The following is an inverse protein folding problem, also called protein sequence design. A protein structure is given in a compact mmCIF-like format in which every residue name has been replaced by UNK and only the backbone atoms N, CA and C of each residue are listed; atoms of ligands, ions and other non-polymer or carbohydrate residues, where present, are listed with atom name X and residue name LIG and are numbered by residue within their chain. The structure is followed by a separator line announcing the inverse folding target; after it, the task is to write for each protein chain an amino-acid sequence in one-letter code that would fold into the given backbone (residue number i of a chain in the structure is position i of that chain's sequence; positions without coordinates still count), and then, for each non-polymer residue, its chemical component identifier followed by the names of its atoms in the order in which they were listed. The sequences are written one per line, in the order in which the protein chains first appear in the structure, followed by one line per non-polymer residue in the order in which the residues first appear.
data_IF_992396790352
#
_entry.id   IF_992396790352
#
_cell.length_a   1.000
_cell.length_b   1.000
_cell.length_c   1.000
_cell.angle_alpha   90.00
_cell.angle_beta   90.00
_cell.angle_gamma   90.00
#
_symmetry.space_group_name_H-M   'P 1'
#
loop_
_entity.id
_entity.type
_entity.pdbx_description
1 polymer ?
#
# COMPACT_ATOMS: atom_id res chain seq x y z
N UNK A 1 14.65 -20.50 -29.13
CA UNK A 1 13.30 -19.48 -28.92
C UNK A 1 12.41 -20.82 -28.26
N UNK A 2 11.63 -20.97 -27.16
CA UNK A 2 10.82 -21.68 -26.83
C UNK A 2 8.85 -20.85 -26.79
N UNK A 3 8.31 -20.89 -27.87
CA UNK A 3 7.06 -19.93 -27.82
C UNK A 3 6.26 -21.28 -26.73
N UNK A 4 6.28 -20.63 -25.41
CA UNK A 4 5.12 -21.52 -24.72
C UNK A 4 3.75 -20.49 -25.29
N UNK A 5 2.97 -21.21 -26.03
CA UNK A 5 1.55 -21.30 -25.81
C UNK A 5 0.85 -21.38 -24.69
N UNK A 6 0.14 -20.89 -23.98
CA UNK A 6 -1.23 -21.13 -23.24
C UNK A 6 -2.24 -21.57 -23.95
N UNK A 7 -2.65 -22.41 -24.06
CA UNK A 7 -3.68 -22.76 -24.51
C UNK A 7 -4.97 -22.46 -23.10
N UNK A 8 -5.53 -21.65 -23.53
CA UNK A 8 -6.52 -21.68 -22.35
C UNK A 8 -7.56 -22.53 -22.56
N UNK A 9 -8.08 -23.35 -21.19
CA UNK A 9 -9.16 -24.33 -21.40
C UNK A 9 -10.36 -23.69 -21.69
N UNK A 10 -11.49 -24.09 -22.23
CA UNK A 10 -12.48 -23.64 -22.48
C UNK A 10 -13.25 -23.45 -21.13
N UNK A 11 -13.67 -22.48 -20.71
CA UNK A 11 -13.95 -22.18 -19.35
C UNK A 11 -13.05 -21.83 -18.23
N UNK A 12 -12.29 -21.29 -18.53
CA UNK A 12 -11.59 -20.25 -17.60
C UNK A 12 -12.64 -19.05 -17.27
N UNK A 13 -12.74 -18.57 -16.40
CA UNK A 13 -13.54 -17.64 -15.90
C UNK A 13 -12.37 -16.27 -16.37
N UNK A 14 -13.04 -15.69 -16.24
CA UNK A 14 -12.33 -14.33 -17.37
C UNK A 14 -12.16 -13.02 -15.77
N UNK A 15 -11.03 -13.09 -15.58
CA UNK A 15 -10.93 -11.50 -15.02
C UNK A 15 -11.77 -10.68 -15.44
N UNK A 16 -12.59 -9.89 -14.71
CA UNK A 16 -13.67 -8.86 -15.04
C UNK A 16 -13.29 -7.41 -13.90
N UNK A 17 -12.93 -7.74 -12.55
CA UNK A 17 -12.64 -6.85 -12.20
C UNK A 17 -11.26 -6.46 -11.21
N UNK A 18 -11.02 -6.08 -10.74
CA UNK A 18 -9.19 -5.83 -10.01
C UNK A 18 -9.22 -5.45 -9.15
N UNK A 19 -8.65 -5.82 -8.03
CA UNK A 19 -8.26 -4.92 -6.51
C UNK A 19 -7.29 -4.84 -6.33
N UNK A 20 -6.59 -4.40 -6.07
CA UNK A 20 -5.19 -3.67 -5.93
C UNK A 20 -4.79 -3.43 -4.47
N UNK A 21 -4.14 -3.76 -4.22
CA UNK A 21 -3.27 -3.39 -2.59
C UNK A 21 -2.76 -2.35 -3.01
N UNK A 22 -2.34 -0.99 -1.75
CA UNK A 22 -1.95 0.36 -1.61
C UNK A 22 -0.37 0.33 -1.70
N UNK A 23 -0.03 -0.28 -0.61
CA UNK A 23 1.60 0.18 0.05
C UNK A 23 2.35 -1.10 -1.01
N UNK A 24 3.41 -0.66 -0.99
CA UNK A 24 4.16 -1.76 -1.79
C UNK A 24 3.70 -2.17 -3.31
N UNK A 25 2.40 -2.44 -3.76
CA UNK A 25 1.72 -2.50 -4.52
C UNK A 25 1.55 -1.26 -5.90
N UNK A 26 0.63 -0.41 -5.56
CA UNK A 26 0.48 1.16 -6.13
C UNK A 26 1.62 2.53 -6.00
N UNK A 27 2.12 2.24 -4.74
CA UNK A 27 2.74 3.17 -4.30
C UNK A 27 3.79 2.64 -3.49
N UNK A 28 4.87 3.53 -3.52
CA UNK A 28 5.92 3.27 -2.16
C UNK A 28 6.69 4.82 -1.83
N UNK A 29 7.67 4.51 -0.50
CA UNK A 29 8.10 5.74 0.07
C UNK A 29 9.62 5.49 -0.97
N UNK A 30 9.92 6.02 -1.90
CA UNK A 30 10.95 5.87 -2.42
C UNK A 30 12.25 6.34 -1.73
N UNK A 31 12.20 7.48 -0.89
CA UNK A 31 13.66 7.96 -0.26
C UNK A 31 12.94 8.70 1.50
N UNK A 32 13.95 7.58 2.06
CA UNK A 32 13.56 8.08 3.32
C UNK A 32 14.22 9.17 3.99
N UNK A 33 15.09 9.90 3.02
CA UNK A 33 16.12 10.59 3.45
C UNK A 33 15.10 12.25 3.36
N UNK A 34 14.61 12.04 2.28
CA UNK A 34 12.97 12.85 1.99
C UNK A 34 12.60 13.02 2.82
N UNK A 35 12.05 12.13 3.55
CA UNK A 35 11.18 11.60 4.95
C UNK A 35 11.78 12.56 5.94
N UNK A 36 12.91 11.87 6.04
CA UNK A 36 13.69 12.87 7.51
C UNK A 36 13.69 14.15 7.26
N UNK A 37 14.10 14.98 6.07
CA UNK A 37 14.37 15.94 5.86
C UNK A 37 12.51 16.81 6.01
N UNK A 38 11.47 16.29 5.10
CA UNK A 38 10.51 16.92 5.93
C UNK A 38 9.96 16.95 7.81
N UNK A 39 10.56 16.57 8.11
CA UNK A 39 10.11 15.71 9.34
C UNK A 39 10.91 17.01 10.41
N UNK A 40 11.96 16.87 9.56
CA UNK A 40 12.80 17.93 10.62
C UNK A 40 13.06 19.37 10.33
N UNK A 41 12.32 19.74 9.16
CA UNK A 41 11.74 20.85 8.85
C UNK A 41 10.53 21.37 9.70
N UNK A 42 9.81 20.29 9.58
CA UNK A 42 8.37 20.42 10.70
C UNK A 42 9.34 20.61 11.79
N UNK A 43 9.82 19.99 12.34
CA UNK A 43 10.20 20.27 14.07
C UNK A 43 10.92 21.26 14.25
N UNK A 44 11.66 22.26 13.25
CA UNK A 44 12.15 23.38 13.32
C UNK A 44 11.46 24.68 12.75
N UNK A 45 9.98 24.35 12.53
CA UNK A 45 8.57 25.50 12.50
C UNK A 45 8.13 25.59 13.78
N UNK A 46 8.73 24.57 14.70
CA UNK A 46 7.92 25.12 16.43
C UNK A 46 8.67 25.46 16.78
N UNK A 47 8.25 26.97 17.26
CA UNK A 47 9.23 27.66 18.21
C UNK A 47 9.92 27.29 19.27
N UNK A 48 11.74 27.68 19.59
CA UNK A 48 11.95 27.29 20.38
C UNK A 48 13.02 25.96 20.42
N UNK A 49 12.58 25.25 18.73
CA UNK A 49 13.70 23.98 18.26
C UNK A 49 14.51 24.54 17.22
N UNK A 50 16.06 24.45 17.11
CA UNK A 50 17.04 24.33 16.23
C UNK A 50 17.80 23.51 16.36
N UNK A 51 17.86 22.72 16.03
CA UNK A 51 19.33 21.85 15.16
C UNK A 51 18.60 20.61 14.11
N UNK A 52 19.86 20.85 13.08
CA UNK A 52 19.76 19.47 12.04
C UNK A 52 20.00 18.61 12.70
N UNK A 53 19.64 17.19 11.99
CA UNK A 53 20.13 15.92 12.74
C UNK A 53 21.72 16.25 12.16
N UNK A 54 22.73 15.45 12.60
CA UNK A 54 23.99 14.82 12.35
C UNK A 54 23.57 13.90 11.57
N UNK A 55 24.52 13.96 10.14
CA UNK A 55 24.40 13.10 9.15
C UNK A 55 24.71 11.54 9.49
N UNK A 56 25.46 11.23 10.63
CA UNK A 56 25.67 9.98 10.92
C UNK A 56 24.34 9.60 11.34
N UNK A 57 23.64 10.58 12.60
CA UNK A 57 22.01 10.43 12.83
C UNK A 57 21.28 10.08 11.90
N UNK A 58 21.13 10.45 10.80
CA UNK A 58 20.56 10.85 9.57
C UNK A 58 20.69 9.38 8.96
N UNK A 59 21.66 8.73 8.36
CA UNK A 59 22.00 7.33 8.21
C UNK A 59 21.41 6.45 9.17
N UNK A 60 21.50 6.53 10.48
CA UNK A 60 20.91 5.50 11.30
C UNK A 60 19.72 5.24 11.42
N UNK A 61 18.78 6.53 11.30
CA UNK A 61 17.74 6.59 11.31
C UNK A 61 17.11 6.04 9.82
N UNK A 62 17.81 6.43 9.13
CA UNK A 62 17.25 5.56 8.12
C UNK A 62 17.09 4.77 7.54
N UNK A 63 18.02 4.05 7.77
CA UNK A 63 18.04 2.21 8.70
C UNK A 63 17.17 1.65 9.25
N UNK A 64 16.71 2.46 10.26
CA UNK A 64 15.88 2.24 11.51
C UNK A 64 14.66 2.10 10.74
N UNK A 65 14.34 3.40 9.61
CA UNK A 65 12.61 3.73 9.04
C UNK A 65 12.41 2.17 8.08
N UNK A 66 13.40 1.63 7.29
CA UNK A 66 13.28 0.62 6.18
C UNK A 66 12.97 -0.34 7.01
N UNK A 67 13.06 -1.06 8.50
CA UNK A 67 12.54 -2.21 8.88
C UNK A 67 11.71 -1.42 9.66
N UNK A 68 11.06 -0.43 9.85
CA UNK A 68 9.60 0.32 11.14
C UNK A 68 8.30 -0.18 11.08
N UNK A 69 8.06 -1.23 10.00
CA UNK A 69 7.13 -1.83 10.35
C UNK A 69 7.62 -3.26 10.93
N UNK A 70 8.45 -4.18 10.58
CA UNK A 70 8.88 -4.97 11.32
C UNK A 70 8.92 -4.87 12.77
N UNK A 71 9.18 -3.44 13.70
CA UNK A 71 9.30 -2.56 14.44
C UNK A 71 7.79 -2.71 15.12
N UNK A 72 7.03 -2.19 14.26
CA UNK A 72 5.71 -2.12 14.67
C UNK A 72 5.13 -3.38 14.99
N UNK A 73 5.28 -4.51 14.00
CA UNK A 73 4.27 -5.91 14.15
C UNK A 73 5.59 -6.45 15.15
N UNK A 74 6.22 -6.02 15.92
CA UNK A 74 6.79 -6.26 17.52
C UNK A 74 6.03 -5.73 18.46
N UNK A 75 5.84 -4.89 18.13
CA UNK A 75 4.72 -4.06 19.47
C UNK A 75 3.14 -4.31 19.09
N UNK A 76 2.55 -4.35 18.07
CA UNK A 76 1.88 -4.72 17.87
C UNK A 76 1.38 -6.15 16.74
N UNK A 77 1.86 -7.34 17.55
CA UNK A 77 1.45 -8.62 16.70
C UNK A 77 0.18 -8.88 16.24
N UNK A 78 -1.10 -8.69 16.46
CA UNK A 78 -2.15 -8.63 16.30
C UNK A 78 -2.75 -7.32 15.04
N UNK A 79 -1.46 -6.51 14.42
CA UNK A 79 -2.03 -5.44 13.62
C UNK A 79 -3.46 -4.73 14.40
N UNK A 80 -3.55 -4.63 15.21
CA UNK A 80 -4.67 -3.78 15.81
C UNK A 80 -4.45 -2.14 15.58
N UNK A 81 -3.20 -1.91 15.01
CA UNK A 81 -2.96 -0.96 13.94
C UNK A 81 -3.73 -0.19 13.26
N UNK A 82 -3.89 -1.33 12.14
CA UNK A 82 -4.56 -1.36 10.91
C UNK A 82 -6.05 -1.34 11.14
N UNK A 83 -6.37 -1.28 12.13
CA UNK A 83 -7.80 -1.57 12.26
C UNK A 83 -8.59 -0.15 13.50
N UNK A 84 -7.28 0.86 13.43
CA UNK A 84 -7.71 2.27 14.72
C UNK A 84 -6.82 3.53 13.65
N UNK A 85 -7.01 4.53 13.15
CA UNK A 85 -6.07 5.48 12.87
C UNK A 85 -5.15 6.03 14.31
N UNK A 86 -5.98 6.14 15.31
CA UNK A 86 -5.43 6.26 16.73
C UNK A 86 -4.03 5.20 16.89
N UNK A 87 -4.27 4.11 17.27
CA UNK A 87 -3.66 3.08 17.39
C UNK A 87 -2.16 3.09 16.51
N UNK A 88 -2.34 3.02 14.92
CA UNK A 88 -1.51 3.00 13.68
C UNK A 88 -0.82 4.37 14.32
N UNK A 89 -1.20 5.25 14.73
CA UNK A 89 -0.33 6.65 15.19
C UNK A 89 0.59 6.28 16.02
N UNK A 90 0.36 5.57 17.26
CA UNK A 90 0.63 5.19 18.66
C UNK A 90 1.89 3.95 18.12
N UNK A 91 1.16 3.21 17.39
CA UNK A 91 2.30 2.20 17.02
C UNK A 91 3.55 2.85 16.43
N UNK A 92 2.97 3.77 15.83
CA UNK A 92 4.50 3.80 14.47
C UNK A 92 5.26 5.23 15.46
N UNK A 93 4.75 5.61 16.34
CA UNK A 93 5.79 6.49 17.30
C UNK A 93 6.09 5.72 17.78
N UNK A 94 5.77 4.79 18.55
CA UNK A 94 6.45 3.79 19.49
C UNK A 94 7.78 3.23 18.63
N UNK A 95 7.27 2.29 17.21
CA UNK A 95 8.42 2.33 16.50
C UNK A 95 9.59 2.92 16.24
N UNK A 96 8.94 4.32 16.18
CA UNK A 96 10.43 5.27 15.97
C UNK A 96 10.87 5.20 17.13
N UNK A 97 10.38 5.53 18.42
CA UNK A 97 11.20 5.18 19.75
C UNK A 97 11.92 4.83 20.05
N UNK A 98 11.89 3.47 19.53
CA UNK A 98 13.06 2.01 19.86
C UNK A 98 14.23 2.84 19.08
N UNK A 99 14.09 3.79 18.66
CA UNK A 99 15.65 4.09 18.05
C UNK A 99 16.26 4.85 19.07
N UNK A 100 17.74 4.64 19.73
CA UNK A 100 18.43 5.70 20.69
C UNK A 100 19.07 7.03 19.81
N UNK A 101 18.70 8.30 20.80
CA UNK A 101 18.95 9.60 20.10
C UNK A 101 18.11 10.33 19.68
N UNK A 102 16.83 10.16 19.01
CA UNK A 102 15.58 10.63 18.97
C UNK A 102 15.45 11.64 19.68
N UNK A 103 14.59 12.88 19.46
CA UNK A 103 14.30 13.86 19.55
C UNK A 103 12.92 13.87 19.81
N UNK A 104 12.15 14.02 21.44
CA UNK A 104 10.73 13.96 21.78
C UNK A 104 10.11 14.40 20.48
N UNK A 105 8.91 13.94 19.95
CA UNK A 105 8.15 14.72 18.94
C UNK A 105 8.72 14.29 17.38
N UNK A 106 10.09 13.91 17.10
CA UNK A 106 10.55 13.56 15.78
C UNK A 106 9.34 12.24 15.28
N UNK A 107 8.59 11.70 15.90
CA UNK A 107 8.03 10.31 15.58
C UNK A 107 6.65 10.74 14.99
N UNK A 108 6.27 12.23 15.78
CA UNK A 108 5.51 12.69 15.60
C UNK A 108 5.47 13.59 14.20
N UNK A 109 6.56 14.00 14.12
CA UNK A 109 6.74 14.86 12.93
C UNK A 109 6.64 13.71 11.79
N UNK A 110 7.55 12.88 11.87
CA UNK A 110 7.67 11.59 10.87
C UNK A 110 5.69 11.47 10.23
N UNK A 111 5.37 10.90 11.49
CA UNK A 111 4.12 10.71 11.11
C UNK A 111 3.25 11.54 10.10
N UNK A 112 3.14 12.46 11.01
CA UNK A 112 2.37 13.80 10.41
C UNK A 112 2.77 13.95 8.53
N UNK A 113 3.98 13.71 8.06
CA UNK A 113 4.61 14.24 6.79
C UNK A 113 4.70 12.62 6.05
N UNK A 114 4.09 11.49 6.87
CA UNK A 114 4.33 9.99 6.37
C UNK A 114 3.74 10.16 4.69
N UNK A 115 2.15 10.39 4.81
CA UNK A 115 1.73 10.34 3.63
C UNK A 115 2.21 11.12 2.39
N UNK A 116 2.90 12.38 2.65
CA UNK A 116 3.21 13.09 1.57
C UNK A 116 5.17 12.78 0.94
N UNK A 117 5.23 11.19 1.43
CA UNK A 117 6.28 10.81 1.19
C UNK A 117 5.96 9.53 -0.01
N UNK A 118 4.47 9.36 -0.13
CA UNK A 118 4.40 8.13 -0.56
C UNK A 118 4.48 8.89 -2.31
N UNK A 119 5.29 8.05 -3.38
CA UNK A 119 5.12 8.15 -4.66
C UNK A 119 4.40 7.11 -4.91
N UNK A 120 3.74 6.92 -6.10
CA UNK A 120 3.21 5.92 -7.26
C UNK A 120 4.17 5.77 -8.30
N UNK A 121 3.71 4.20 -8.24
CA UNK A 121 4.65 3.60 -9.28
C UNK A 121 4.90 4.19 -10.50
N UNK A 122 6.14 4.15 -11.66
CA UNK A 122 5.88 4.92 -12.83
C UNK A 122 4.73 3.80 -13.47
N UNK A 123 4.68 2.85 -13.61
CA UNK A 123 3.44 1.79 -13.78
C UNK A 123 2.16 1.99 -13.48
N UNK A 124 1.66 2.37 -12.63
CA UNK A 124 0.66 2.76 -11.36
C UNK A 124 -0.50 3.29 -12.56
N UNK A 125 0.02 4.76 -12.92
CA UNK A 125 -0.78 5.11 -13.61
C UNK A 125 -1.26 4.50 -14.86
N UNK A 126 -0.57 4.40 -16.00
CA UNK A 126 -0.36 3.51 -17.49
C UNK A 126 -1.45 2.59 -17.02
N UNK A 127 -1.13 1.34 -15.80
CA UNK A 127 -1.81 0.30 -16.12
C UNK A 127 -3.52 0.44 -15.12
N UNK A 128 -3.48 1.57 -14.65
CA UNK A 128 -5.16 1.91 -13.87
C UNK A 128 -6.24 2.46 -15.51
N UNK A 129 -4.97 3.36 -15.99
CA UNK A 129 -5.63 4.27 -16.85
C UNK A 129 -6.38 2.88 -18.23
N UNK A 130 -5.18 2.09 -18.88
CA UNK A 130 -5.52 1.24 -19.38
C UNK A 130 -6.53 -0.17 -18.96
N UNK A 131 -6.77 -0.25 -17.99
CA UNK A 131 -7.78 -0.60 -17.10
C UNK A 131 -9.31 -0.29 -17.53
N UNK A 132 -9.53 0.77 -16.57
CA UNK A 132 -10.58 1.76 -16.86
C UNK A 132 -10.84 1.87 -18.18
N UNK A 133 -10.32 2.12 -19.53
CA UNK A 133 -10.36 2.58 -21.06
C UNK A 133 -10.92 1.22 -21.38
N UNK A 134 -10.51 -0.29 -20.61
CA UNK A 134 -11.36 -1.61 -20.70
C UNK A 134 -12.89 -1.47 -20.31
N UNK A 135 -13.21 -0.82 -19.43
CA UNK A 135 -13.99 -0.91 -18.58
C UNK A 135 -14.00 -1.63 -17.34
N UNK A 136 -12.92 -2.15 -17.22
CA UNK A 136 -12.72 -2.84 -16.03
C UNK A 136 -13.08 -2.28 -14.71
N UNK A 137 -13.78 -2.46 -13.69
CA UNK A 137 -13.59 -1.94 -12.52
C UNK A 137 -12.49 -2.25 -11.68
N UNK A 138 -12.23 -1.13 -11.10
CA UNK A 138 -10.56 -1.43 -10.00
C UNK A 138 -10.80 -0.64 -8.57
N UNK A 139 -10.84 -1.20 -7.65
CA UNK A 139 -11.10 -1.20 -6.19
C UNK A 139 -9.66 -1.57 -5.29
N UNK A 140 -9.43 -0.21 -4.36
CA UNK A 140 -7.63 -0.37 -3.62
C UNK A 140 -8.37 -1.24 -2.27
N UNK A 141 -8.09 -2.28 -1.92
CA UNK A 141 -8.06 -2.97 -0.59
C UNK A 141 -6.55 -2.55 0.19
N UNK A 142 -6.84 -2.00 1.52
CA UNK A 142 -5.52 -1.75 2.01
C UNK A 142 -5.82 -2.43 3.43
N UNK A 143 -4.66 -2.95 3.99
CA UNK A 143 -4.35 -2.58 5.72
C UNK A 143 -3.88 -1.62 6.09
N UNK A 144 -4.48 -0.44 6.34
CA UNK A 144 -3.89 0.61 7.22
C UNK A 144 -4.86 1.56 7.90
N UNK A 145 -4.26 2.25 8.74
CA UNK A 145 -4.66 2.76 9.58
C UNK A 145 -4.63 4.48 9.30
N UNK A 146 -4.71 4.84 7.94
CA UNK A 146 -4.12 6.30 7.43
C UNK A 146 -5.45 6.14 6.13
N UNK A 147 -6.10 7.82 6.02
CA UNK A 147 -6.84 8.00 4.87
C UNK A 147 -6.07 7.89 3.62
N UNK A 148 -5.91 7.41 2.60
CA UNK A 148 -5.20 7.13 1.85
C UNK A 148 -5.74 8.31 0.29
N UNK A 149 -7.31 8.52 0.85
CA UNK A 149 -7.75 9.32 -0.08
C UNK A 149 -7.22 10.54 -0.49
N UNK A 150 -6.80 11.27 0.27
CA UNK A 150 -6.38 12.58 0.08
C UNK A 150 -4.96 12.57 -1.15
N UNK A 151 -4.48 11.55 -1.22
CA UNK A 151 -2.88 11.13 -1.49
C UNK A 151 -3.76 10.54 -3.37
N UNK A 152 -4.71 9.14 -2.86
CA UNK A 152 -4.78 9.54 -4.64
C UNK A 152 -5.58 10.27 -5.28
N UNK A 153 -5.97 11.53 -4.69
CA UNK A 153 -6.75 12.73 -5.11
C UNK A 153 -5.47 13.46 -5.94
N UNK A 154 -4.84 13.80 -5.27
CA UNK A 154 -3.41 14.63 -5.09
C UNK A 154 -2.26 13.60 -6.49
N UNK A 155 -2.42 12.41 -6.75
CA UNK A 155 -1.70 11.88 -7.49
C UNK A 155 -2.33 11.60 -8.90
N UNK A 156 -3.59 11.98 -8.89
CA UNK A 156 -4.68 11.73 -10.20
C UNK A 156 -4.89 10.62 -10.17
N UNK A 157 -4.80 9.84 -9.02
CA UNK A 157 -5.23 7.68 -8.85
C UNK A 157 -6.87 7.97 -8.55
N UNK A 158 -7.48 8.73 -8.07
CA UNK A 158 -8.80 8.71 -7.67
C UNK A 158 -9.62 8.67 -8.68
N UNK A 159 -10.09 8.94 -9.86
CA UNK A 159 -10.37 9.16 -10.98
C UNK A 159 -10.98 7.90 -11.55
N UNK A 160 -9.30 7.02 -11.04
CA UNK A 160 -9.16 5.74 -12.23
C UNK A 160 -10.25 4.79 -11.40
N UNK A 161 -10.70 4.87 -10.25
CA UNK A 161 -11.02 3.73 -8.87
C UNK A 161 -12.23 4.09 -8.34
N UNK A 162 -12.89 2.73 -8.86
CA UNK A 162 -14.44 2.24 -8.22
C UNK A 162 -14.80 2.42 -6.94
N UNK A 163 -13.50 2.34 -6.12
CA UNK A 163 -13.54 2.38 -4.65
C UNK A 163 -12.32 2.03 -4.33
N UNK A 164 -12.28 2.30 -2.94
CA UNK A 164 -10.95 2.20 -2.03
C UNK A 164 -12.02 1.25 -0.63
N UNK A 165 -11.33 0.25 0.14
CA UNK A 165 -11.66 -0.71 0.84
C UNK A 165 -10.45 -0.20 2.05
N UNK A 166 -10.74 0.12 2.99
CA UNK A 166 -9.62 0.58 4.06
C UNK A 166 -9.52 -0.78 5.31
N UNK A 167 -9.48 -0.90 5.94
CA UNK A 167 -8.94 -2.17 7.30
C UNK A 167 -9.56 -1.56 7.91
N UNK A 168 -9.37 -0.19 8.27
CA UNK A 168 -9.75 0.65 9.88
C UNK A 168 -11.29 1.19 9.52
N UNK A 169 -11.47 0.97 8.64
CA UNK A 169 -12.99 1.41 8.13
C UNK A 169 -14.23 0.19 7.94
N UNK A 170 -13.34 -0.58 7.61
CA UNK A 170 -14.59 -2.18 7.91
C UNK A 170 -14.80 -3.03 9.07
N UNK A 171 -13.13 -2.67 9.95
CA UNK A 171 -13.20 -3.41 10.96
C UNK A 171 -12.44 -4.86 10.79
N UNK A 172 -11.60 -4.91 9.34
CA UNK A 172 -10.96 -6.36 9.15
C UNK A 172 -9.89 -6.18 8.40
N UNK A 173 -8.64 -6.92 8.56
CA UNK A 173 -7.95 -7.14 7.65
C UNK A 173 -7.68 -7.82 6.97
N UNK A 174 -6.80 -8.01 5.71
CA UNK A 174 -6.25 -8.77 4.91
C UNK A 174 -5.26 -9.96 6.18
N UNK A 175 -4.98 -10.77 5.75
CA UNK A 175 -6.22 -11.77 4.95
C UNK A 175 -7.48 -12.31 5.05
N UNK A 176 -8.15 -11.66 6.48
CA UNK A 176 -10.01 -11.90 6.34
C UNK A 176 -10.88 -11.62 5.83
N UNK A 177 -11.50 -12.62 5.43
CA UNK A 177 -12.21 -12.85 4.47
C UNK A 177 -13.21 -11.86 3.86
N UNK A 178 -13.96 -11.26 5.59
CA UNK A 178 -14.46 -9.72 5.24
C UNK A 178 -14.34 -8.49 4.29
N UNK A 179 -12.89 -8.51 4.39
CA UNK A 179 -12.21 -7.11 3.61
C UNK A 179 -12.60 -8.02 2.47
N UNK A 180 -12.03 -8.47 1.95
CA UNK A 180 -12.33 -8.91 0.40
C UNK A 180 -13.93 -8.77 0.34
N UNK A 181 -14.97 -9.41 1.14
CA UNK A 181 -16.14 -9.14 0.55
C UNK A 181 -16.93 -7.57 0.61
N UNK A 182 -16.55 -7.20 1.44
CA UNK A 182 -16.69 -5.71 1.01
C UNK A 182 -15.81 -4.83 -0.41
N UNK A 183 -14.96 -5.62 -0.66
CA UNK A 183 -14.24 -5.24 -2.16
C UNK A 183 -14.86 -6.14 -3.56
N UNK A 184 -15.58 -7.00 -3.03
CA UNK A 184 -16.61 -7.75 -4.04
C UNK A 184 -17.81 -7.02 -3.97
N UNK A 185 -18.33 -6.42 -3.16
CA UNK A 185 -19.39 -5.94 -2.82
C UNK A 185 -19.44 -4.69 -3.79
N UNK A 186 -18.45 -3.68 -3.86
CA UNK A 186 -18.08 -2.50 -4.53
C UNK A 186 -17.76 -2.83 -5.95
N UNK A 187 -17.07 -4.05 -6.55
CA UNK A 187 -16.76 -4.27 -7.93
C UNK A 187 -18.16 -5.28 -8.04
N UNK A 188 -19.70 -5.14 -7.51
CA UNK A 188 -20.71 -5.86 -8.00
C UNK A 188 -20.50 -7.47 -8.95
N UNK A 189 -19.60 -8.31 -8.23
CA UNK A 189 -18.83 -9.20 -8.94
C UNK A 189 -18.97 -10.55 -8.19
N UNK A 190 -18.94 -11.89 -8.82
CA UNK A 190 -18.87 -13.10 -7.84
C UNK A 190 -17.02 -13.22 -7.96
N UNK A 191 -16.20 -13.58 -6.93
CA UNK A 191 -15.08 -13.70 -6.48
C UNK A 191 -14.28 -14.44 -7.77
N UNK A 192 -14.37 -15.63 -8.37
CA UNK A 192 -13.94 -15.89 -9.58
C UNK A 192 -13.66 -15.33 -10.75
N UNK A 193 -14.71 -14.18 -10.81
CA UNK A 193 -14.32 -13.10 -11.78
C UNK A 193 -13.40 -11.94 -11.43
N UNK A 194 -12.84 -12.07 -10.25
CA UNK A 194 -11.97 -10.91 -9.91
C UNK A 194 -11.19 -11.15 -9.63
N UNK A 195 -9.69 -10.13 -9.63
CA UNK A 195 -8.16 -10.52 -9.34
C UNK A 195 -7.78 -9.59 -8.22
N UNK A 196 -7.31 -10.22 -7.04
CA UNK A 196 -6.05 -9.35 -6.10
C UNK A 196 -4.91 -9.54 -6.85
N UNK A 197 -4.20 -8.38 -6.91
CA UNK A 197 -2.81 -7.84 -6.96
C UNK A 197 -2.38 -7.35 -6.01
N UNK A 198 -1.44 -7.90 -5.00
CA UNK A 198 -0.47 -7.57 -4.30
C UNK A 198 0.82 -7.93 -4.11
N UNK A 199 1.81 -7.14 -2.96
CA UNK A 199 3.09 -7.98 -2.85
C UNK A 199 3.08 -9.10 -1.41
N UNK A 200 1.94 -8.86 -0.60
CA UNK A 200 2.16 -9.84 0.65
C UNK A 200 1.38 -11.17 0.23
N UNK A 201 2.62 -12.18 0.44
CA UNK A 201 2.18 -13.25 0.26
C UNK A 201 1.18 -14.26 1.39
N UNK A 202 1.25 -13.36 2.59
CA UNK A 202 0.61 -13.36 3.41
C UNK A 202 -0.88 -12.81 3.85
N UNK A 203 -1.01 -11.57 3.16
CA UNK A 203 -2.04 -10.89 3.32
C UNK A 203 -2.81 -10.95 2.22
N UNK A 204 -2.33 -10.31 0.78
CA UNK A 204 -3.01 -10.20 -0.46
C UNK A 204 -3.53 -11.96 -0.86
N UNK A 205 -2.77 -12.86 -0.61
CA UNK A 205 -3.00 -14.13 -1.01
C UNK A 205 -4.26 -15.02 -0.45
N UNK A 206 -4.46 -14.35 0.75
CA UNK A 206 -6.00 -14.90 1.31
C UNK A 206 -6.80 -14.47 0.70
N UNK A 207 -6.94 -14.02 -0.33
CA UNK A 207 -8.29 -13.70 -1.39
C UNK A 207 -8.16 -14.85 -1.58
N UNK A 208 -7.03 -15.84 -2.25
CA UNK A 208 -7.67 -17.13 -2.55
C UNK A 208 -8.53 -18.27 -1.42
N UNK A 209 -8.72 -18.15 -0.67
CA UNK A 209 -9.00 -18.79 0.35
C UNK A 209 -10.88 -18.50 -0.01
N UNK A 210 -10.56 -17.08 -0.50
CA UNK A 210 -12.71 -16.20 -0.54
C UNK A 210 -12.51 -16.96 -2.40
N UNK A 211 -11.82 -17.47 -2.82
CA UNK A 211 -11.70 -17.67 -4.47
C UNK A 211 -11.88 -16.60 -5.28
N UNK A 212 -11.08 -15.87 -4.75
CA UNK A 212 -10.39 -14.66 -5.93
C UNK A 212 -9.22 -15.00 -6.31
N UNK A 213 -8.90 -14.60 -7.84
CA UNK A 213 -7.45 -14.91 -7.80
C UNK A 213 -6.25 -13.90 -7.72
N UNK A 214 -5.45 -14.42 -7.22
CA UNK A 214 -4.46 -14.00 -6.86
C UNK A 214 -3.15 -13.79 -7.87
N UNK A 215 -2.66 -12.61 -7.68
CA UNK A 215 -1.40 -12.16 -8.58
C UNK A 215 -0.45 -11.57 -7.21
N UNK A 216 0.88 -12.33 -6.93
CA UNK A 216 1.67 -11.45 -6.08
C UNK A 216 3.01 -11.19 -6.85
N UNK A 217 3.41 -9.58 -6.83
CA UNK A 217 4.46 -9.30 -7.46
C UNK A 217 5.47 -8.85 -6.10
N UNK A 218 6.09 -9.73 -6.76
CA UNK A 218 7.38 -9.26 -5.32
C UNK A 218 7.95 -7.74 -4.87
N UNK A 219 7.89 -7.37 -4.05
CA UNK A 219 8.75 -6.13 -3.15
C UNK A 219 9.39 -5.26 -4.03
N UNK A 220 9.71 -4.36 -4.80
CA UNK A 220 10.93 -4.04 -5.44
C UNK A 220 11.49 -2.50 -4.98
N UNK A 221 12.25 -1.98 -5.29
CA UNK A 221 12.91 -0.84 -5.08
C UNK A 221 13.24 -0.35 -6.58
N UNK A 222 12.74 -0.57 -7.83
CA UNK A 222 13.05 -0.09 -8.92
C UNK A 222 11.81 1.01 -8.74
N UNK A 223 11.51 1.78 -9.66
CA UNK A 223 10.74 2.59 -10.29
C UNK A 223 8.74 2.46 -10.42
N UNK A 224 9.30 1.06 -11.29
CA UNK A 224 8.09 0.10 -11.72
C UNK A 224 7.63 -0.93 -10.86
N UNK A 225 6.89 -1.38 -10.47
CA UNK A 225 6.43 -2.59 -9.64
C UNK A 225 6.20 -3.77 -10.68
N UNK A 226 5.84 -3.93 -12.13
CA UNK A 226 5.40 -4.79 -13.06
C UNK A 226 3.87 -4.97 -13.07
N UNK A 227 3.53 -3.95 -12.92
CA UNK A 227 1.56 -3.96 -12.89
C UNK A 227 1.64 -4.25 -14.25
N UNK A 228 1.88 -4.16 -15.18
CA UNK A 228 2.05 -4.72 -16.83
C UNK A 228 0.92 -6.14 -16.94
N UNK A 229 1.93 -6.65 -15.75
CA UNK A 229 1.26 -8.38 -15.53
C UNK A 229 -0.02 -8.62 -15.77
N UNK A 230 -0.82 -7.54 -15.02
CA UNK A 230 -2.09 -7.31 -14.91
C UNK A 230 -3.26 -7.30 -16.02
N UNK A 231 -2.65 -6.72 -17.46
CA UNK A 231 -3.08 -6.18 -18.40
C UNK A 231 -3.03 -7.55 -19.41
N UNK A 232 -2.73 -8.42 -18.76
CA UNK A 232 -2.49 -10.01 -19.97
C UNK A 232 -3.19 -11.02 -18.77
N UNK A 233 -3.86 -10.59 -18.30
CA UNK A 233 -4.42 -11.78 -17.13
C UNK A 233 -5.97 -10.94 -17.28
N UNK A 234 -6.38 -9.55 -16.93
CA UNK A 234 -7.78 -9.62 -17.78
C UNK A 234 -7.66 -10.17 -18.90
N UNK A 235 -9.10 -9.67 -19.34
CA UNK A 235 -9.81 -9.95 -20.73
C UNK A 235 -10.05 -9.24 -21.60
N UNK A 236 -9.50 -9.02 -22.79
CA UNK A 236 -9.76 -7.72 -23.73
C UNK A 236 -11.62 -8.34 -23.63
N UNK A 237 -12.21 -6.93 -23.62
CA UNK A 237 -13.62 -6.45 -24.07
C UNK A 237 -14.34 -7.50 -25.22
#
# INVERSE_FOLDING_TARGET
MVTVAWVMSPGAAVIRGVMFDFHATLVDHRDSGAWIEAAVQRLESTPGRSRGLDPELVAAVREHLEQIWGHADTIDPGSSRDLSQVRHREVFIQAVSLFPGVEPGFGEALYAVMADQWVAFDDTMPVLTELAERGVPIVVVSNIGIDIRPFLSQAGLADKLDGVVLSYEVGAVKPQPEIFAHALDLLDMPAGDALMVGDSWRDDAGAAAVGIRTLILPATSGPSHGLEAVLRLVGAP
#
